data_IF_907107472495
#
_entry.id   IF_907107472495
#
_cell.length_a   1.000
_cell.length_b   1.000
_cell.length_c   1.000
_cell.angle_alpha   90.00
_cell.angle_beta   90.00
_cell.angle_gamma   90.00
#
_symmetry.space_group_name_H-M   'P 1'
#
loop_
_entity.id
_entity.type
_entity.pdbx_description
1 polymer ?
#
# COMPACT_ATOMS: atom_id res chain seq x y z
N UNK A 1 -62.65 23.34 44.70
CA UNK A 1 -61.60 23.05 45.63
C UNK A 1 -61.76 21.69 46.12
N UNK A 2 -61.14 20.49 45.12
CA UNK A 2 -61.07 20.13 43.89
C UNK A 2 -60.79 18.84 43.44
N UNK A 3 -61.61 18.59 42.50
CA UNK A 3 -61.20 17.05 41.56
C UNK A 3 -61.20 15.69 42.10
N UNK A 4 -62.00 14.67 42.43
CA UNK A 4 -62.31 13.53 40.88
C UNK A 4 -61.14 13.67 40.34
N UNK A 5 -60.94 12.08 39.68
CA UNK A 5 -61.04 10.82 40.09
C UNK A 5 -60.50 9.44 40.14
N UNK A 6 -60.72 8.47 40.18
CA UNK A 6 -61.66 7.30 39.61
C UNK A 6 -60.82 6.31 38.79
N UNK A 7 -60.46 4.97 39.13
CA UNK A 7 -60.10 4.17 37.86
C UNK A 7 -59.11 3.97 37.12
N UNK A 8 -58.44 3.33 37.04
CA UNK A 8 -58.33 2.10 35.82
C UNK A 8 -57.13 1.29 36.08
N UNK A 9 -57.43 -0.07 35.67
CA UNK A 9 -55.81 -1.08 35.27
C UNK A 9 -55.48 -0.40 33.71
N UNK A 10 -54.29 -0.99 34.17
CA UNK A 10 -52.91 -1.14 33.14
C UNK A 10 -53.20 -2.58 32.66
N UNK A 11 -53.96 -3.10 31.59
CA UNK A 11 -53.71 -3.97 30.84
C UNK A 11 -52.22 -4.38 30.14
N UNK A 12 -52.11 -5.66 29.83
CA UNK A 12 -51.08 -6.16 29.18
C UNK A 12 -50.94 -5.32 27.78
N UNK A 13 -49.94 -4.60 27.44
CA UNK A 13 -49.40 -4.54 26.43
C UNK A 13 -48.11 -4.99 26.11
N UNK A 14 -47.54 -5.90 26.06
CA UNK A 14 -47.36 -6.75 24.11
C UNK A 14 -46.61 -5.98 23.47
N UNK A 15 -45.15 -5.82 23.64
CA UNK A 15 -44.38 -5.69 23.32
C UNK A 15 -43.54 -7.09 22.45
N UNK A 16 -44.00 -7.55 21.62
CA UNK A 16 -43.39 -8.32 20.43
C UNK A 16 -42.24 -8.76 20.95
N UNK A 17 -41.68 -9.51 21.06
CA UNK A 17 -40.19 -10.70 21.29
C UNK A 17 -39.61 -10.16 19.98
N UNK A 18 -38.70 -9.40 19.80
CA UNK A 18 -37.28 -9.71 19.55
C UNK A 18 -36.32 -9.00 20.29
N UNK A 19 -36.13 -10.05 21.22
CA UNK A 19 -34.56 -9.50 22.25
C UNK A 19 -33.92 -9.27 21.04
N UNK A 20 -33.56 -7.74 21.29
CA UNK A 20 -32.52 -6.75 20.54
C UNK A 20 -30.92 -7.42 21.32
N UNK A 21 -30.38 -8.01 20.05
CA UNK A 21 -29.40 -8.95 20.93
C UNK A 21 -28.61 -7.77 21.61
N UNK A 22 -27.63 -7.69 22.44
CA UNK A 22 -26.95 -6.39 23.13
C UNK A 22 -25.86 -6.85 22.37
N UNK A 23 -25.55 -5.57 21.72
CA UNK A 23 -24.09 -4.93 21.48
C UNK A 23 -23.01 -5.97 21.78
N UNK A 24 -22.76 -6.22 23.02
CA UNK A 24 -21.73 -6.87 23.15
C UNK A 24 -21.82 -8.51 22.79
N UNK A 25 -22.79 -8.74 22.79
CA UNK A 25 -23.42 -10.62 21.99
C UNK A 25 -23.27 -10.56 20.64
N UNK A 26 -23.45 -9.59 20.74
CA UNK A 26 -23.13 -9.29 18.66
C UNK A 26 -21.10 -9.40 18.50
N UNK A 27 -21.04 -8.59 19.31
CA UNK A 27 -19.37 -8.02 19.18
C UNK A 27 -18.71 -9.75 19.77
N UNK A 28 -19.55 -10.24 20.56
CA UNK A 28 -18.74 -11.25 21.02
C UNK A 28 -18.49 -12.73 19.64
N UNK A 29 -19.84 -13.01 19.45
CA UNK A 29 -20.05 -13.86 18.31
C UNK A 29 -18.94 -13.50 17.11
N UNK A 30 -19.21 -12.00 16.80
CA UNK A 30 -18.60 -11.96 15.68
C UNK A 30 -16.92 -11.80 15.24
N UNK A 31 -16.74 -11.39 16.79
CA UNK A 31 -15.04 -11.71 17.22
C UNK A 31 -14.70 -13.00 17.21
N UNK A 32 -15.99 -14.03 17.59
CA UNK A 32 -15.14 -15.28 18.28
C UNK A 32 -15.09 -15.44 16.22
N UNK A 33 -16.25 -15.65 15.16
CA UNK A 33 -15.84 -15.74 13.90
C UNK A 33 -14.65 -15.44 13.19
N UNK A 34 -14.19 -13.96 13.56
CA UNK A 34 -12.88 -13.76 12.79
C UNK A 34 -11.57 -14.68 13.09
N UNK A 35 -11.97 -15.47 14.41
CA UNK A 35 -10.94 -16.48 14.59
C UNK A 35 -10.44 -17.38 13.36
N UNK A 36 -11.51 -17.76 13.29
CA UNK A 36 -12.02 -18.75 12.29
C UNK A 36 -11.91 -18.45 10.87
N UNK A 37 -11.48 -17.22 10.65
CA UNK A 37 -11.76 -16.70 8.86
C UNK A 37 -12.63 -17.13 8.07
N UNK A 38 -13.83 -16.99 8.23
CA UNK A 38 -14.89 -17.43 7.84
C UNK A 38 -14.45 -16.78 6.25
N UNK A 39 -14.88 -18.20 4.85
CA UNK A 39 -14.96 -17.35 3.27
C UNK A 39 -15.81 -16.35 3.13
N UNK A 40 -16.01 -15.46 2.33
CA UNK A 40 -16.96 -14.60 2.06
C UNK A 40 -18.53 -15.13 1.64
N UNK A 41 -18.30 -16.34 1.09
CA UNK A 41 -19.46 -17.52 0.33
C UNK A 41 -19.89 -18.19 1.70
N UNK A 42 -19.48 -18.16 2.86
CA UNK A 42 -19.75 -18.97 4.21
C UNK A 42 -20.34 -17.50 4.98
N UNK A 43 -20.53 -16.40 5.10
CA UNK A 43 -20.66 -15.79 5.81
C UNK A 43 -22.44 -15.29 5.30
N UNK A 44 -23.55 -14.96 6.45
CA UNK A 44 -24.31 -14.22 5.89
C UNK A 44 -24.75 -13.83 4.75
N UNK A 45 -25.73 -13.75 4.26
CA UNK A 45 -25.81 -13.00 3.24
C UNK A 45 -26.71 -11.06 3.80
N UNK A 46 -25.71 -10.30 3.89
CA UNK A 46 -25.88 -9.10 4.03
C UNK A 46 -25.47 -8.26 2.60
N UNK A 47 -25.47 -6.87 2.78
CA UNK A 47 -25.12 -6.27 1.74
C UNK A 47 -23.85 -6.59 1.35
N UNK A 48 -23.23 -7.38 -0.04
CA UNK A 48 -21.62 -7.14 -0.04
C UNK A 48 -21.45 -6.11 -0.98
N UNK A 49 -20.73 -5.59 -0.61
CA UNK A 49 -19.45 -4.56 -1.63
C UNK A 49 -17.91 -4.91 -2.07
N UNK A 50 -18.38 -5.22 -3.45
CA UNK A 50 -17.12 -5.51 -3.46
C UNK A 50 -15.87 -4.02 -3.33
N UNK A 51 -14.28 -4.46 -3.11
CA UNK A 51 -13.12 -3.54 -3.43
C UNK A 51 -13.27 -2.78 -4.55
N UNK A 52 -14.20 -1.29 -4.41
CA UNK A 52 -14.07 -0.66 -5.21
C UNK A 52 -13.52 1.04 -4.85
N UNK A 53 -13.43 2.04 -5.73
CA UNK A 53 -12.12 3.31 -5.29
C UNK A 53 -12.87 3.84 -5.06
N UNK A 54 -14.72 4.06 -5.09
CA UNK A 54 -15.89 5.26 -5.10
C UNK A 54 -16.80 4.92 -4.03
N UNK A 55 -16.02 5.21 -2.78
CA UNK A 55 -17.16 5.11 -1.33
C UNK A 55 -16.95 6.31 -0.40
N UNK A 56 -17.54 6.03 0.42
CA UNK A 56 -18.17 7.55 1.35
C UNK A 56 -17.96 7.79 2.83
N UNK A 57 -17.66 6.44 2.86
CA UNK A 57 -17.65 6.08 4.87
C UNK A 57 -16.41 6.28 5.63
N UNK A 58 -16.16 6.15 6.30
CA UNK A 58 -15.02 6.16 7.56
C UNK A 58 -14.02 4.67 7.54
N UNK A 59 -15.12 3.80 7.57
CA UNK A 59 -14.07 2.06 7.60
C UNK A 59 -13.59 2.62 6.26
N UNK A 60 -13.76 2.68 5.29
CA UNK A 60 -13.02 2.83 4.18
C UNK A 60 -11.95 3.11 3.70
N UNK A 61 -11.32 4.05 4.94
CA UNK A 61 -10.19 4.55 4.47
C UNK A 61 -8.88 3.23 4.88
N UNK A 62 -9.71 2.88 5.98
CA UNK A 62 -8.81 1.45 5.87
C UNK A 62 -9.20 0.22 5.32
N UNK A 63 -9.99 0.46 4.38
CA UNK A 63 -10.46 -0.22 2.87
C UNK A 63 -9.38 -0.06 1.89
N UNK A 64 -9.45 1.10 2.03
CA UNK A 64 -8.96 1.83 0.65
C UNK A 64 -7.14 1.70 0.46
N UNK A 65 -6.72 1.60 2.00
CA UNK A 65 -5.25 1.62 2.84
C UNK A 65 -4.50 0.45 2.65
N UNK A 66 -5.25 -0.78 3.03
CA UNK A 66 -5.12 -2.26 2.75
C UNK A 66 -5.44 -2.88 1.59
N UNK A 67 -4.71 -2.36 0.57
CA UNK A 67 -4.33 -3.39 -0.50
C UNK A 67 -4.71 -4.84 -0.75
N UNK A 68 -5.10 -5.67 0.57
CA UNK A 68 -5.17 -6.73 0.79
C UNK A 68 -6.52 -6.82 0.61
N UNK A 69 -7.42 -5.79 1.20
CA UNK A 69 -9.01 -6.35 0.61
C UNK A 69 -9.73 -6.02 -0.48
N UNK A 70 -10.90 -7.44 -0.48
CA UNK A 70 -11.42 -7.63 -1.85
C UNK A 70 -12.61 -7.49 -1.75
N UNK A 71 -13.52 -7.45 -0.23
CA UNK A 71 -14.88 -7.23 -0.15
C UNK A 71 -15.03 -6.41 1.51
N UNK A 72 -16.24 -5.99 1.48
CA UNK A 72 -16.93 -5.43 2.79
C UNK A 72 -18.52 -6.46 2.79
N UNK A 73 -18.63 -6.82 4.03
CA UNK A 73 -20.23 -7.26 4.04
C UNK A 73 -20.91 -6.56 4.95
N UNK A 74 -21.71 -6.06 4.77
CA UNK A 74 -22.72 -4.87 6.11
C UNK A 74 -24.28 -4.80 6.24
N UNK A 75 -24.16 -4.90 7.43
CA UNK A 75 -25.85 -4.92 7.77
C UNK A 75 -25.90 -3.88 9.07
N UNK A 76 -26.12 -2.36 8.09
CA UNK A 76 -26.23 -0.91 8.77
C UNK A 76 -24.93 -0.66 9.93
N UNK A 77 -25.06 -1.16 10.99
CA UNK A 77 -24.17 -1.22 12.05
C UNK A 77 -23.10 -1.66 12.20
N UNK A 78 -22.62 -2.75 11.39
CA UNK A 78 -21.80 -3.96 11.19
C UNK A 78 -20.68 -4.11 9.72
N UNK A 79 -19.89 -3.58 9.92
CA UNK A 79 -18.90 -4.23 8.48
C UNK A 79 -18.06 -4.92 8.67
N UNK A 80 -17.98 -6.22 8.32
CA UNK A 80 -17.04 -7.59 7.60
C UNK A 80 -16.43 -7.23 6.84
N UNK A 81 -15.04 -6.93 6.92
CA UNK A 81 -14.10 -6.25 6.38
C UNK A 81 -13.34 -7.87 5.49
N UNK A 82 -13.11 -8.49 4.44
CA UNK A 82 -12.60 -9.44 3.70
C UNK A 82 -11.15 -9.45 2.93
N UNK A 83 -9.90 -10.09 3.06
CA UNK A 83 -9.03 -9.79 2.28
C UNK A 83 -8.70 -10.65 1.21
N UNK A 84 -7.78 -10.78 0.45
CA UNK A 84 -7.16 -12.04 -0.30
C UNK A 84 -6.43 -12.73 0.68
N UNK A 85 -6.82 -13.78 -0.10
CA UNK A 85 -6.07 -15.28 0.92
C UNK A 85 -4.95 -15.41 0.58
N UNK A 86 -3.77 -15.68 1.55
CA UNK A 86 -2.49 -16.26 1.34
C UNK A 86 -3.01 -17.49 0.25
N UNK A 87 -2.56 -17.43 -0.86
CA UNK A 87 -2.37 -18.74 -1.94
C UNK A 87 -1.25 -18.87 -2.19
N UNK A 88 -0.63 -20.15 -2.91
CA UNK A 88 0.15 -20.73 -3.25
C UNK A 88 1.05 -20.74 -4.11
N UNK A 89 -0.83 -21.00 -5.09
CA UNK A 89 -1.15 -21.21 -6.90
C UNK A 89 -1.61 -19.91 -7.03
N UNK A 90 -1.60 -19.91 -8.16
CA UNK A 90 -2.80 -18.78 -9.06
C UNK A 90 -3.53 -19.45 -9.78
N UNK A 91 -4.89 -19.04 -9.89
CA UNK A 91 -5.53 -19.39 -10.60
C UNK A 91 -5.21 -19.59 -12.40
N UNK A 92 -6.05 -20.54 -13.03
CA UNK A 92 -5.89 -21.02 -14.06
C UNK A 92 -6.50 -19.94 -15.55
N UNK A 93 -7.78 -19.63 -14.64
CA UNK A 93 -8.31 -18.75 -15.43
C UNK A 93 -9.57 -17.61 -14.56
N UNK A 94 -9.92 -16.68 -15.03
CA UNK A 94 -10.47 -15.60 -14.39
C UNK A 94 -11.44 -15.85 -13.95
N UNK A 95 -12.22 -16.06 -12.79
CA UNK A 95 -13.27 -16.26 -12.46
C UNK A 95 -13.69 -15.52 -11.37
N UNK A 96 -15.29 -14.89 -11.50
CA UNK A 96 -15.49 -13.81 -10.52
C UNK A 96 -15.89 -14.69 -9.15
N UNK A 97 -15.64 -15.94 -9.04
CA UNK A 97 -16.70 -16.69 -7.89
C UNK A 97 -15.17 -16.79 -7.02
N UNK A 98 -13.91 -16.35 -7.52
CA UNK A 98 -12.92 -16.14 -6.40
C UNK A 98 -13.32 -15.54 -5.58
N UNK A 99 -13.84 -14.15 -5.77
CA UNK A 99 -14.57 -13.49 -4.65
C UNK A 99 -15.22 -13.71 -3.39
N UNK A 100 -16.24 -15.04 -3.67
CA UNK A 100 -16.43 -15.94 -2.26
C UNK A 100 -15.28 -16.57 -1.48
N UNK A 101 -13.86 -16.48 -1.96
CA UNK A 101 -13.15 -17.39 -1.16
C UNK A 101 -12.11 -16.07 0.02
N UNK A 102 -12.42 -15.02 -0.49
CA UNK A 102 -11.76 -13.65 0.39
C UNK A 102 -12.05 -14.08 1.49
N UNK A 103 -11.00 -14.07 3.10
CA UNK A 103 -11.24 -14.58 4.30
C UNK A 103 -11.65 -13.32 5.16
N UNK A 104 -12.14 -13.54 5.99
CA UNK A 104 -12.55 -12.02 7.24
C UNK A 104 -11.30 -12.10 7.51
N UNK A 105 -10.96 -10.71 7.77
CA UNK A 105 -9.51 -10.32 8.45
C UNK A 105 -10.37 -9.00 9.94
N UNK A 106 -11.34 -8.69 9.27
CA UNK A 106 -11.25 -7.26 10.19
C UNK A 106 -13.32 -7.24 10.63
N UNK A 107 -13.55 -6.51 11.67
CA UNK A 107 -14.69 -6.57 11.89
C UNK A 107 -14.87 -4.97 12.62
N UNK A 108 -15.87 -4.08 12.32
CA UNK A 108 -16.22 -2.98 12.79
C UNK A 108 -17.57 -2.99 13.01
N UNK A 109 -17.69 -2.03 14.03
CA UNK A 109 -19.08 -2.57 14.52
C UNK A 109 -19.53 -0.63 15.46
N UNK A 110 -19.78 -0.61 14.42
CA UNK A 110 -20.73 1.42 14.87
C UNK A 110 -22.07 1.40 15.22
N UNK A 111 -22.02 2.37 16.43
CA UNK A 111 -23.96 2.60 17.12
C UNK A 111 -23.85 3.77 17.20
N UNK A 112 -25.17 4.42 17.68
CA UNK A 112 -25.24 5.89 18.16
C UNK A 112 -24.43 6.06 19.53
N UNK A 113 -23.92 6.99 19.97
CA UNK A 113 -23.30 7.69 21.20
C UNK A 113 -24.57 6.96 22.09
N UNK A 114 -24.08 6.15 23.03
CA UNK A 114 -24.63 5.57 24.37
C UNK A 114 -23.46 5.77 25.54
N UNK A 115 -23.93 5.18 27.03
CA UNK A 115 -23.02 4.71 27.51
C UNK A 115 -21.79 3.47 27.29
N UNK A 116 -20.62 4.47 26.99
CA UNK A 116 -19.36 3.06 26.62
C UNK A 116 -19.18 2.26 27.96
N UNK A 117 -19.27 2.74 28.73
CA UNK A 117 -19.05 2.43 30.36
C UNK A 117 -19.87 0.94 30.80
N UNK A 118 -20.93 0.48 30.24
CA UNK A 118 -21.78 -0.27 30.16
C UNK A 118 -21.52 -1.53 29.42
N UNK A 119 -21.01 -0.96 28.10
CA UNK A 119 -20.45 -2.08 27.04
C UNK A 119 -18.87 -2.52 27.61
N UNK A 120 -18.22 -1.56 28.48
CA UNK A 120 -16.92 -1.83 28.86
C UNK A 120 -17.13 -3.06 30.11
N UNK A 121 -17.94 -2.95 30.47
CA UNK A 121 -18.40 -3.59 32.04
C UNK A 121 -18.86 -5.66 31.22
N UNK A 122 -19.66 -5.16 30.68
CA UNK A 122 -20.20 -6.64 29.60
C UNK A 122 -19.37 -7.26 28.84
N UNK A 123 -18.30 -6.25 27.75
CA UNK A 123 -17.18 -7.13 27.45
C UNK A 123 -15.92 -7.55 28.37
N UNK A 124 -15.91 -6.48 29.50
CA UNK A 124 -15.25 -6.90 30.89
C UNK A 124 -15.33 -8.39 31.12
N UNK A 125 -16.35 -8.62 31.41
CA UNK A 125 -17.19 -9.55 32.11
C UNK A 125 -17.10 -11.08 31.00
N UNK A 126 -17.15 -10.84 29.70
CA UNK A 126 -17.01 -11.99 28.53
C UNK A 126 -15.18 -11.86 28.39
N UNK A 127 -14.74 -10.88 28.01
CA UNK A 127 -13.15 -11.19 28.10
C UNK A 127 -12.15 -11.05 29.54
N UNK A 128 -12.26 -10.29 30.21
CA UNK A 128 -11.35 -10.23 31.30
C UNK A 128 -11.17 -8.73 31.27
N UNK A 129 -10.49 -8.04 31.87
CA UNK A 129 -10.41 -6.79 31.97
C UNK A 129 -9.00 -6.20 31.02
N UNK A 130 -9.43 -5.15 30.10
CA UNK A 130 -8.78 -4.83 29.49
C UNK A 130 -7.23 -4.98 29.45
N UNK A 131 -6.20 -5.66 28.38
CA UNK A 131 -5.09 -6.46 28.09
C UNK A 131 -4.46 -5.81 27.20
N UNK A 132 -4.65 -4.97 26.00
CA UNK A 132 -4.58 -4.94 24.78
C UNK A 132 -3.07 -3.88 24.50
N UNK A 133 -2.09 -4.56 24.00
CA UNK A 133 -0.53 -3.74 24.58
C UNK A 133 -0.67 -1.86 23.43
N UNK A 134 -1.98 -1.95 22.79
CA UNK A 134 -1.89 -0.33 22.10
C UNK A 134 -3.08 -0.19 22.29
N UNK A 135 -3.15 1.38 22.64
CA UNK A 135 -4.48 2.00 22.33
C UNK A 135 -4.50 2.95 20.69
N UNK A 136 -3.72 2.21 19.72
CA UNK A 136 -3.40 2.93 18.57
C UNK A 136 -3.91 2.07 17.69
N UNK A 137 -4.95 1.62 17.16
CA UNK A 137 -5.24 0.97 16.09
C UNK A 137 -4.59 1.28 15.19
N UNK A 138 -4.09 1.09 14.04
CA UNK A 138 -3.46 1.19 12.49
C UNK A 138 -4.91 1.40 11.38
N UNK A 139 -5.56 2.66 11.71
CA UNK A 139 -6.55 2.73 11.00
C UNK A 139 -6.65 3.82 10.50
N UNK A 140 -6.26 4.95 9.50
CA UNK A 140 -7.04 6.34 9.34
C UNK A 140 -8.15 6.91 10.35
N UNK A 141 -7.93 8.15 11.44
CA UNK A 141 -9.01 8.86 11.84
C UNK A 141 -9.22 8.28 13.71
N UNK A 142 -8.34 7.35 13.75
CA UNK A 142 -8.38 6.60 15.36
C UNK A 142 -8.43 7.63 16.11
N UNK A 143 -7.29 8.84 15.52
CA UNK A 143 -6.67 9.93 16.40
C UNK A 143 -7.79 10.72 16.98
N UNK A 144 -9.15 10.72 16.52
CA UNK A 144 -10.52 11.51 17.02
C UNK A 144 -10.54 10.66 17.81
N UNK A 145 -11.00 9.51 18.10
CA UNK A 145 -11.24 8.74 18.99
C UNK A 145 -10.60 9.09 20.34
N UNK A 146 -11.90 8.92 21.33
CA UNK A 146 -11.75 8.85 22.97
C UNK A 146 -12.38 8.00 23.44
N UNK A 147 -11.32 7.61 25.13
CA UNK A 147 -12.40 6.52 25.72
C UNK A 147 -11.36 5.38 24.98
N UNK A 148 -11.05 5.03 24.79
CA UNK A 148 -10.10 3.80 23.96
C UNK A 148 -9.78 3.03 25.04
N UNK A 149 -10.37 1.91 24.92
CA UNK A 149 -9.85 0.31 25.72
C UNK A 149 -9.89 -0.33 24.46
N UNK A 150 -8.93 -1.51 24.96
CA UNK A 150 -8.05 -2.32 24.11
C UNK A 150 -8.09 -4.24 24.72
N UNK A 151 -8.21 -5.10 23.94
CA UNK A 151 -8.00 -6.30 24.20
C UNK A 151 -7.34 -7.09 23.45
N UNK A 152 -7.05 -8.22 23.88
CA UNK A 152 -5.88 -9.05 23.02
C UNK A 152 -6.52 -10.21 22.88
N UNK A 153 -6.91 -10.92 21.88
CA UNK A 153 -7.21 -12.24 22.34
C UNK A 153 -6.85 -13.25 21.27
N UNK A 154 -5.32 -14.01 21.34
CA UNK A 154 -4.63 -14.46 20.51
C UNK A 154 -3.95 -13.66 19.68
N UNK A 155 -4.25 -13.83 18.82
CA UNK A 155 -3.95 -12.55 17.00
C UNK A 155 -4.42 -12.19 16.78
N UNK A 156 -5.72 -11.62 17.47
CA UNK A 156 -6.60 -10.56 17.10
C UNK A 156 -6.48 -9.29 18.25
N UNK A 157 -6.56 -8.23 17.88
CA UNK A 157 -6.41 -6.93 18.09
C UNK A 157 -7.98 -6.18 18.48
N UNK A 158 -8.29 -5.90 19.65
CA UNK A 158 -9.90 -5.40 20.06
C UNK A 158 -9.80 -3.96 20.22
N UNK A 159 -10.08 -3.13 19.81
CA UNK A 159 -10.50 -1.56 20.27
C UNK A 159 -11.95 -1.32 20.78
N UNK A 160 -12.14 -0.67 21.43
CA UNK A 160 -13.51 -0.38 21.66
C UNK A 160 -13.40 1.48 22.32
N UNK A 161 -14.08 2.28 21.27
CA UNK A 161 -13.94 3.84 21.64
C UNK A 161 -14.93 4.58 21.52
N UNK A 162 -15.37 5.60 21.09
CA UNK A 162 -15.99 6.58 20.91
C UNK A 162 -15.28 7.86 20.10
N UNK A 163 -16.29 8.19 18.95
CA UNK A 163 -15.98 9.66 17.84
C UNK A 163 -17.35 10.57 19.19
N UNK A 164 -17.52 11.52 17.74
CA UNK A 164 -18.41 12.75 18.03
C UNK A 164 -20.08 12.04 18.60
N UNK A 165 -19.87 11.21 17.60
CA UNK A 165 -21.74 11.10 17.66
C UNK A 165 -21.93 8.93 18.03
N UNK A 166 -20.78 8.38 17.55
CA UNK A 166 -20.95 6.79 18.09
C UNK A 166 -19.88 6.41 19.21
N UNK A 167 -20.48 4.96 19.56
CA UNK A 167 -19.54 3.96 19.98
C UNK A 167 -18.89 3.18 19.03
N UNK A 168 -17.91 3.15 18.56
CA UNK A 168 -17.12 2.40 18.10
C UNK A 168 -15.92 1.06 18.31
N UNK A 169 -16.27 -0.54 17.94
CA UNK A 169 -15.47 -1.76 18.38
C UNK A 169 -15.41 -2.20 17.13
N UNK A 170 -13.75 -1.85 17.02
CA UNK A 170 -13.44 -2.68 15.72
C UNK A 170 -12.17 -3.81 16.10
N UNK A 171 -12.01 -4.87 15.86
CA UNK A 171 -11.62 -6.21 15.83
C UNK A 171 -10.58 -6.37 14.38
N UNK A 172 -8.98 -6.72 14.73
CA UNK A 172 -8.87 -7.45 13.60
C UNK A 172 -7.77 -8.26 13.88
N UNK A 173 -7.20 -8.95 12.97
CA UNK A 173 -6.03 -9.99 13.17
C UNK A 173 -4.41 -9.21 12.67
N UNK A 174 -4.27 -9.86 13.67
CA UNK A 174 -2.53 -9.48 13.53
C UNK A 174 -1.53 -9.68 12.71
N UNK A 175 -2.26 -9.04 11.58
CA UNK A 175 -1.37 -9.66 10.02
C UNK A 175 0.00 -9.01 10.19
N UNK A 176 0.92 -9.44 9.42
CA UNK A 176 1.90 -8.44 9.15
C UNK A 176 1.66 -7.23 8.07
N UNK A 177 2.51 -6.55 8.89
CA UNK A 177 2.01 -4.69 7.96
C UNK A 177 2.33 -5.39 6.42
N UNK A 178 1.75 -5.75 5.58
CA UNK A 178 2.34 -5.63 4.49
C UNK A 178 2.99 -4.53 4.12
N UNK A 179 4.50 -4.60 3.86
CA UNK A 179 5.25 -3.54 4.00
C UNK A 179 4.88 -2.45 3.23
N UNK A 180 4.64 -1.30 3.75
CA UNK A 180 3.51 -0.55 3.41
C UNK A 180 3.74 -0.34 1.60
N UNK A 181 2.42 0.36 0.65
CA UNK A 181 2.56 0.52 -0.27
C UNK A 181 3.53 1.24 -0.99
N UNK A 182 4.78 0.93 -1.03
CA UNK A 182 5.82 1.76 -1.62
C UNK A 182 5.77 2.50 -2.79
N UNK A 183 6.16 4.01 -2.60
CA UNK A 183 5.95 4.63 -4.04
C UNK A 183 7.33 3.91 -4.66
N UNK A 184 6.79 3.69 -6.04
CA UNK A 184 7.41 2.76 -7.15
C UNK A 184 6.74 1.95 -7.24
N UNK A 185 7.28 1.56 -8.45
CA UNK A 185 7.32 -0.15 -9.48
C UNK A 185 8.07 -0.94 -8.55
N UNK A 186 8.99 -0.40 -8.06
CA UNK A 186 9.94 -1.53 -7.60
C UNK A 186 10.44 -1.32 -6.08
N UNK A 187 10.46 -2.43 -4.68
CA UNK A 187 10.66 -2.08 -3.79
C UNK A 187 12.36 -1.30 -3.80
N UNK A 188 12.71 -0.95 -2.57
CA UNK A 188 13.93 -0.10 -2.08
C UNK A 188 14.74 -0.93 -2.19
N UNK A 189 14.30 -2.55 -1.68
CA UNK A 189 15.58 -3.34 -2.04
C UNK A 189 16.26 -3.61 -3.16
N UNK A 190 15.04 -3.37 -4.36
CA UNK A 190 15.53 -4.18 -5.94
C UNK A 190 16.29 -2.68 -6.02
N UNK A 191 16.13 -1.39 -6.11
CA UNK A 191 16.70 0.00 -6.24
C UNK A 191 18.14 -0.43 -5.44
N UNK A 192 18.39 -0.71 -3.95
CA UNK A 192 19.29 -0.92 -3.51
C UNK A 192 20.57 -2.01 -4.09
N UNK A 193 19.66 -3.25 -4.64
CA UNK A 193 20.88 -4.11 -5.30
C UNK A 193 21.16 -3.46 -6.72
N UNK A 194 20.13 -3.00 -7.22
CA UNK A 194 20.48 -2.00 -8.70
C UNK A 194 21.89 -1.24 -9.08
N UNK A 195 21.76 -0.53 -7.54
CA UNK A 195 22.98 0.59 -7.17
C UNK A 195 24.16 -0.12 -6.54
N UNK A 196 23.86 -1.17 -6.43
CA UNK A 196 25.28 -2.11 -5.41
C UNK A 196 26.23 -2.92 -6.93
N UNK A 197 24.88 -3.16 -7.69
CA UNK A 197 25.51 -3.46 -8.67
C UNK A 197 26.44 -2.97 -9.64
N UNK A 198 25.72 -1.61 -9.77
CA UNK A 198 26.58 -0.47 -10.73
C UNK A 198 28.12 -0.60 -9.92
N UNK A 199 27.91 -0.39 -8.30
CA UNK A 199 28.91 -0.33 -7.76
C UNK A 199 29.86 -1.01 -8.16
N UNK A 200 29.85 -2.41 -7.82
CA UNK A 200 30.47 -3.16 -8.97
C UNK A 200 31.27 -3.30 -9.80
N UNK A 201 30.51 -2.90 -10.86
CA UNK A 201 30.72 -2.78 -12.45
C UNK A 201 31.83 -1.61 -12.37
N UNK A 202 31.31 -0.02 -11.75
CA UNK A 202 31.79 1.00 -12.10
C UNK A 202 33.20 0.84 -10.81
N UNK A 203 33.34 0.14 -9.86
CA UNK A 203 34.43 -0.16 -9.15
C UNK A 203 36.04 -0.07 -9.55
N UNK A 204 36.63 1.19 -9.43
CA UNK A 204 38.23 0.86 -9.18
C UNK A 204 39.11 1.18 -8.01
N UNK A 205 38.63 1.88 -7.07
CA UNK A 205 38.90 1.91 -5.40
C UNK A 205 37.42 1.24 -4.42
N UNK A 206 37.63 0.67 -3.91
CA UNK A 206 37.04 -0.23 -3.05
C UNK A 206 36.55 0.91 -2.12
N UNK A 207 37.17 1.35 -1.61
CA UNK A 207 37.11 2.47 -0.18
C UNK A 207 36.15 3.47 -0.98
N UNK A 208 36.53 4.00 -1.92
CA UNK A 208 35.80 5.12 -2.15
C UNK A 208 34.50 4.82 -2.60
N UNK A 209 34.39 3.69 -3.57
CA UNK A 209 32.83 2.64 -3.29
C UNK A 209 32.00 3.25 -2.46
N UNK A 210 32.91 2.00 -0.96
CA UNK A 210 31.67 2.10 0.25
C UNK A 210 31.40 3.35 0.53
N UNK A 211 32.34 4.16 0.77
CA UNK A 211 31.71 5.66 1.28
C UNK A 211 30.85 6.39 0.49
N UNK A 212 30.56 6.19 -0.95
CA UNK A 212 29.42 6.77 -1.79
C UNK A 212 28.36 6.35 -1.42
N UNK A 213 28.23 4.49 -1.54
CA UNK A 213 27.00 4.08 -0.99
C UNK A 213 27.05 3.76 0.07
N UNK A 214 27.06 4.22 1.13
CA UNK A 214 27.02 5.01 3.25
C UNK A 214 26.21 6.18 2.98
N UNK A 215 26.25 6.62 1.50
CA UNK A 215 25.54 8.26 1.31
C UNK A 215 24.54 8.22 0.12
N UNK A 216 24.43 6.93 0.06
CA UNK A 216 22.94 7.04 -0.83
C UNK A 216 21.73 6.56 -0.64
N UNK A 217 21.63 6.54 0.92
CA UNK A 217 20.56 6.76 1.66
C UNK A 217 19.88 7.65 2.47
N UNK A 218 18.93 8.66 1.77
CA UNK A 218 18.67 9.98 2.25
C UNK A 218 17.88 10.42 3.53
N UNK A 219 17.11 8.89 3.37
CA UNK A 219 16.07 8.81 4.77
C UNK A 219 16.91 8.03 5.35
N UNK A 220 17.15 7.26 6.15
CA UNK A 220 18.00 6.94 7.11
C UNK A 220 19.06 8.33 7.67
N UNK A 221 18.51 8.65 8.63
CA UNK A 221 18.95 10.01 9.31
C UNK A 221 20.35 9.53 10.39
N UNK A 222 21.46 8.85 9.49
CA UNK A 222 22.41 8.66 10.25
C UNK A 222 24.03 8.90 9.54
N UNK A 223 23.43 9.08 7.98
CA UNK A 223 24.80 9.59 7.50
C UNK A 223 25.19 10.74 7.86
N UNK A 224 26.67 10.77 8.27
CA UNK A 224 26.66 12.44 8.69
C UNK A 224 27.10 13.46 7.62
N UNK A 225 26.63 14.40 7.80
CA UNK A 225 26.49 16.07 7.13
C UNK A 225 27.67 15.85 6.85
N UNK A 226 27.92 15.69 4.97
CA UNK A 226 29.35 15.95 4.53
C UNK A 226 29.11 17.70 4.07
N UNK A 227 29.72 18.48 4.18
CA UNK A 227 30.06 19.84 3.07
C UNK A 227 30.06 19.02 1.82
N UNK A 228 29.42 20.28 1.04
CA UNK A 228 29.03 20.58 -0.39
C UNK A 228 30.19 19.75 -1.30
N UNK A 229 31.46 20.30 -0.55
CA UNK A 229 33.16 20.88 -1.07
C UNK A 229 33.35 19.44 -1.11
N UNK A 230 33.32 18.36 -0.17
CA UNK A 230 33.73 17.40 -0.13
C UNK A 230 32.76 16.15 -0.99
N UNK A 231 31.65 16.28 -1.16
CA UNK A 231 30.78 15.68 -1.79
C UNK A 231 30.89 15.70 -2.99
N UNK A 232 31.53 17.13 -3.33
CA UNK A 232 31.49 17.36 -5.06
C UNK A 232 33.46 16.72 -5.61
N UNK A 233 33.92 16.84 -4.18
CA UNK A 233 35.65 16.15 -4.67
C UNK A 233 35.41 14.82 -4.59
N UNK A 234 34.61 14.12 -3.91
CA UNK A 234 34.61 12.59 -3.98
C UNK A 234 33.90 12.35 -4.98
N UNK A 235 32.63 13.03 -5.67
CA UNK A 235 32.25 13.05 -6.67
C UNK A 235 32.78 12.87 -8.29
N UNK A 236 33.56 13.91 -8.27
CA UNK A 236 35.32 14.44 -9.22
C UNK A 236 35.69 13.09 -9.25
N UNK A 237 36.25 12.78 -7.97
CA UNK A 237 37.10 11.56 -8.06
C UNK A 237 36.57 10.20 -9.06
N UNK A 238 35.72 9.89 -8.37
CA UNK A 238 34.43 8.90 -9.15
C UNK A 238 34.53 8.59 -10.16
N UNK A 239 33.76 9.99 -10.48
CA UNK A 239 33.92 10.13 -12.12
C UNK A 239 35.23 10.04 -13.16
N UNK A 240 36.29 10.44 -12.72
CA UNK A 240 37.65 10.35 -13.52
C UNK A 240 38.36 9.23 -13.24
N UNK A 241 37.88 8.34 -11.75
CA UNK A 241 38.71 6.90 -11.78
C UNK A 241 37.41 5.83 -12.11
N UNK A 242 36.42 5.69 -12.30
CA UNK A 242 35.84 4.81 -12.87
C UNK A 242 35.70 3.88 -14.46
N UNK A 243 36.02 2.74 -14.04
CA UNK A 243 36.15 1.48 -15.57
C UNK A 243 35.05 1.59 -16.47
N UNK A 244 34.00 1.58 -15.85
CA UNK A 244 32.48 1.83 -16.47
C UNK A 244 31.76 3.10 -15.80
N UNK A 245 31.87 4.06 -17.04
CA UNK A 245 31.43 5.04 -17.10
C UNK A 245 29.63 5.04 -16.74
N UNK A 246 29.36 4.29 -18.00
CA UNK A 246 27.37 4.14 -17.48
C UNK A 246 27.17 3.33 -15.65
N UNK A 247 27.99 3.11 -15.08
CA UNK A 247 28.10 1.94 -13.88
C UNK A 247 28.50 3.47 -13.03
N UNK A 248 29.07 4.24 -13.09
CA UNK A 248 29.75 5.58 -12.40
C UNK A 248 28.75 6.26 -12.53
N UNK A 249 27.92 6.70 -13.28
CA UNK A 249 27.11 8.01 -13.47
C UNK A 249 25.68 7.05 -12.81
N UNK A 250 25.48 5.91 -12.52
CA UNK A 250 24.27 5.35 -11.68
C UNK A 250 24.56 5.39 -10.51
N UNK A 251 26.06 5.20 -10.20
CA UNK A 251 26.44 5.42 -8.58
C UNK A 251 26.49 7.16 -8.63
N UNK A 252 26.91 8.12 -8.96
CA UNK A 252 26.85 9.20 -8.61
C UNK A 252 24.88 9.91 -8.81
N UNK A 253 24.58 9.32 -9.47
CA UNK A 253 23.09 10.05 -9.86
C UNK A 253 22.46 9.82 -8.33
N UNK A 254 22.51 8.06 -7.51
CA UNK A 254 21.95 8.29 -6.28
C UNK A 254 22.87 8.95 -5.10
N UNK A 255 23.96 9.17 -5.23
CA UNK A 255 24.92 9.86 -4.23
C UNK A 255 24.69 11.45 -4.49
N UNK A 256 24.38 12.13 -5.60
CA UNK A 256 23.98 13.67 -5.79
C UNK A 256 22.00 13.97 -5.28
N UNK A 257 21.72 12.84 -5.54
CA UNK A 257 20.13 12.81 -4.67
C UNK A 257 20.25 13.08 -3.23
N UNK A 258 20.92 13.04 -2.51
CA UNK A 258 21.05 13.27 -1.26
C UNK A 258 21.90 13.99 -0.77
N UNK A 259 22.11 15.11 -1.87
CA UNK A 259 23.04 16.28 -1.91
C UNK A 259 22.36 17.67 -2.16
N UNK A 260 22.04 18.89 -1.14
CA UNK A 260 21.89 20.08 -1.78
C UNK A 260 22.17 20.30 -2.62
N UNK A 261 21.66 21.40 -3.64
CA UNK A 261 21.69 21.99 -4.89
C UNK A 261 23.60 23.13 -5.01
N UNK A 262 23.93 22.47 -5.80
CA UNK A 262 25.59 23.75 -5.80
C UNK A 262 26.26 23.25 -7.27
N UNK A 263 26.41 24.97 -6.94
CA UNK A 263 27.21 25.46 -8.30
C UNK A 263 28.88 24.38 -8.67
N UNK A 264 29.49 23.83 -8.03
CA UNK A 264 30.49 22.62 -7.84
C UNK A 264 29.57 21.06 -8.07
N UNK A 265 28.53 20.99 -7.86
CA UNK A 265 28.17 19.52 -8.28
C UNK A 265 27.41 19.64 -10.03
N UNK A 266 26.66 21.51 -10.00
CA UNK A 266 26.52 21.76 -11.34
C UNK A 266 27.85 21.40 -12.24
N UNK A 267 29.13 22.41 -11.90
CA UNK A 267 30.36 22.00 -13.01
C UNK A 267 30.70 20.89 -12.92
N UNK A 268 29.96 19.78 -12.20
CA UNK A 268 30.53 18.11 -12.44
C UNK A 268 29.06 17.55 -13.40
N UNK A 269 28.46 18.44 -14.00
CA UNK A 269 26.91 18.06 -14.97
C UNK A 269 25.54 17.99 -14.15
N UNK A 270 25.66 17.60 -12.97
CA UNK A 270 24.36 17.59 -12.46
C UNK A 270 23.53 18.93 -12.65
N UNK A 271 22.32 18.59 -13.16
CA UNK A 271 21.24 19.66 -13.32
C UNK A 271 20.24 19.24 -12.00
N UNK A 272 19.97 20.69 -11.72
CA UNK A 272 18.62 20.69 -10.61
C UNK A 272 17.69 21.94 -11.50
N UNK A 273 16.50 21.30 -11.14
CA UNK A 273 15.65 21.69 -11.45
C UNK A 273 14.44 22.76 -10.55
N UNK A 274 13.82 22.97 -10.59
CA UNK A 274 12.36 23.55 -9.60
C UNK A 274 11.50 22.94 -10.26
N UNK A 275 10.94 21.87 -9.37
CA UNK A 275 9.76 20.91 -9.50
C UNK A 275 8.75 21.66 -8.81
N UNK A 276 9.00 22.52 -7.99
CA UNK A 276 7.95 22.95 -7.07
C UNK A 276 8.50 24.54 -6.20
N UNK A 277 7.80 25.75 -6.76
CA UNK A 277 8.05 26.91 -6.66
C UNK A 277 8.40 27.12 -5.42
N UNK A 278 8.01 26.69 -4.06
CA UNK A 278 8.35 26.95 -2.89
C UNK A 278 9.38 25.73 -2.29
N UNK A 279 9.86 25.39 -2.94
CA UNK A 279 10.84 23.64 -2.17
C UNK A 279 12.41 24.08 -3.01
N UNK A 280 12.60 25.04 -3.58
CA UNK A 280 13.56 25.02 -4.63
C UNK A 280 14.15 23.96 -5.91
N UNK A 281 15.37 23.96 -5.71
CA UNK A 281 15.49 23.29 -6.95
C UNK A 281 16.18 21.90 -6.68
N UNK A 282 15.37 21.14 -7.26
CA UNK A 282 16.12 19.60 -6.87
C UNK A 282 16.66 18.99 -7.83
N UNK A 283 17.32 18.09 -7.68
CA UNK A 283 17.93 17.42 -9.00
C UNK A 283 17.51 16.38 -9.92
N UNK A 284 17.72 16.67 -10.96
CA UNK A 284 17.09 16.11 -12.03
C UNK A 284 17.11 14.95 -12.30
N UNK A 285 18.02 13.85 -12.15
CA UNK A 285 18.28 12.51 -12.41
C UNK A 285 19.33 12.47 -13.66
N UNK A 286 19.59 13.52 -14.05
CA UNK A 286 20.06 13.44 -15.22
C UNK A 286 21.40 12.62 -15.64
N UNK A 287 22.39 11.85 -14.37
CA UNK A 287 23.21 11.12 -14.88
C UNK A 287 22.45 9.58 -14.60
N UNK A 288 21.48 8.99 -14.43
CA UNK A 288 20.65 8.11 -14.61
C UNK A 288 20.43 8.10 -16.41
N UNK A 289 19.85 8.95 -16.86
CA UNK A 289 19.00 9.42 -18.08
C UNK A 289 20.61 9.28 -18.91
N UNK A 290 21.23 9.75 -18.25
CA UNK A 290 23.03 9.75 -19.29
C UNK A 290 24.00 8.58 -19.32
N UNK A 291 23.23 7.59 -18.62
CA UNK A 291 24.00 6.09 -18.13
C UNK A 291 23.66 5.24 -19.18
N UNK A 292 22.49 5.52 -20.05
CA UNK A 292 21.77 4.37 -20.89
C UNK A 292 22.74 2.91 -20.80
N UNK A 293 22.01 2.71 -19.34
CA UNK A 293 22.36 0.97 -19.22
C UNK A 293 21.12 -0.06 -18.69
N UNK A 294 21.42 -1.37 -18.88
CA UNK A 294 20.10 -2.39 -17.69
C UNK A 294 19.87 -1.68 -17.00
N UNK A 295 20.77 -1.64 -15.54
CA UNK A 295 20.51 -0.98 -14.29
C UNK A 295 19.58 0.22 -14.18
N UNK A 296 20.26 1.27 -15.02
CA UNK A 296 19.18 3.10 -15.48
C UNK A 296 18.12 2.06 -15.64
N UNK A 297 17.77 1.12 -16.56
CA UNK A 297 16.06 1.32 -16.55
C UNK A 297 15.58 0.48 -15.30
N UNK A 298 16.15 -0.30 -14.55
CA UNK A 298 15.33 -0.61 -13.47
C UNK A 298 15.35 0.64 -12.65
N UNK A 299 16.08 1.51 -12.35
CA UNK A 299 16.33 2.60 -11.34
C UNK A 299 15.19 3.12 -12.06
N UNK A 300 15.03 3.89 -13.15
CA UNK A 300 13.84 4.41 -14.03
C UNK A 300 12.20 3.84 -13.36
N UNK A 301 12.47 2.72 -13.57
CA UNK A 301 11.07 1.77 -13.34
C UNK A 301 10.91 2.08 -11.65
N UNK A 302 11.86 2.45 -11.34
CA UNK A 302 11.56 2.18 -9.45
C UNK A 302 11.09 3.21 -8.89
N UNK A 303 11.62 4.57 -9.85
CA UNK A 303 10.87 5.68 -9.72
C UNK A 303 10.21 6.42 -10.94
N UNK A 304 8.74 6.12 -10.81
CA UNK A 304 8.10 6.60 -12.02
C UNK A 304 8.17 8.02 -12.51
N UNK A 305 8.90 9.05 -11.38
CA UNK A 305 9.03 10.51 -11.68
C UNK A 305 10.04 10.81 -12.28
N UNK A 306 10.52 9.76 -12.60
CA UNK A 306 12.02 9.87 -13.64
C UNK A 306 11.37 9.77 -15.49
N UNK A 307 10.07 9.05 -15.47
CA UNK A 307 10.03 8.66 -16.79
C UNK A 307 9.09 10.35 -17.52
N UNK A 308 10.01 10.60 -18.13
CA UNK A 308 9.68 12.35 -19.24
C UNK A 308 8.79 12.27 -20.39
N UNK A 309 8.31 13.39 -20.54
CA UNK A 309 7.39 13.47 -22.03
C UNK A 309 6.12 13.78 -21.45
N UNK A 310 5.48 13.22 -22.92
CA UNK A 310 3.53 13.55 -23.17
C UNK A 310 2.90 12.84 -22.84
N UNK A 311 2.89 11.73 -22.51
CA UNK A 311 2.20 10.49 -22.35
C UNK A 311 2.25 10.12 -21.07
N UNK A 312 1.17 9.33 -20.18
CA UNK A 312 0.93 9.24 -19.00
C UNK A 312 1.88 8.33 -18.64
N UNK A 313 2.79 8.53 -17.08
CA UNK A 313 3.85 7.40 -16.91
C UNK A 313 3.75 6.20 -16.91
N UNK A 314 2.14 5.81 -16.61
CA UNK A 314 2.05 3.88 -16.78
C UNK A 314 2.39 3.68 -18.27
N UNK A 315 2.08 4.14 -19.18
CA UNK A 315 2.61 4.05 -20.46
C UNK A 315 3.91 3.86 -20.74
N UNK A 316 4.61 4.57 -20.64
CA UNK A 316 6.03 4.68 -20.60
C UNK A 316 6.81 3.51 -19.91
N UNK A 317 5.93 3.41 -18.45
CA UNK A 317 6.62 2.37 -17.81
C UNK A 317 6.60 1.20 -18.44
N UNK A 318 5.63 0.40 -19.14
CA UNK A 318 5.20 -0.44 -19.96
C UNK A 318 5.79 -0.61 -21.34
N UNK A 319 6.27 0.80 -22.15
CA UNK A 319 6.95 0.85 -23.14
C UNK A 319 8.49 0.58 -23.08
N UNK A 320 9.28 1.30 -21.65
CA UNK A 320 10.45 1.13 -21.37
C UNK A 320 10.66 -0.62 -20.83
N UNK A 321 9.80 -1.02 -20.41
CA UNK A 321 9.73 -2.49 -19.27
C UNK A 321 9.97 -3.66 -20.53
N UNK A 322 8.71 -3.37 -22.01
CA UNK A 322 8.84 -4.24 -22.77
C UNK A 322 9.83 -3.94 -23.99
N UNK A 323 10.51 -2.51 -23.74
CA UNK A 323 12.26 -2.79 -24.66
C UNK A 323 13.13 -3.36 -24.08
N UNK A 324 13.08 -2.85 -22.73
CA UNK A 324 14.23 -3.88 -21.86
C UNK A 324 13.79 -5.33 -22.05
N UNK A 325 12.80 -6.38 -22.32
CA UNK A 325 12.34 -7.44 -22.12
C UNK A 325 13.07 -7.71 -23.63
N UNK A 326 13.04 -6.97 -24.54
CA UNK A 326 13.40 -7.05 -26.03
C UNK A 326 14.65 -7.18 -26.25
N UNK A 327 15.72 -6.43 -25.43
CA UNK A 327 17.08 -5.95 -25.76
C UNK A 327 17.75 -6.97 -24.72
N UNK A 328 17.02 -7.55 -23.53
CA UNK A 328 17.98 -7.90 -22.69
C UNK A 328 17.41 -9.18 -22.15
N UNK A 329 17.13 -10.21 -23.01
CA UNK A 329 15.95 -11.49 -22.84
C UNK A 329 16.54 -12.38 -21.72
N UNK A 330 17.83 -12.15 -21.37
CA UNK A 330 18.67 -13.06 -20.96
C UNK A 330 19.28 -12.32 -19.35
N UNK A 331 18.53 -11.35 -19.25
CA UNK A 331 19.54 -10.29 -18.06
C UNK A 331 18.68 -11.11 -16.71
N UNK A 332 19.40 -11.01 -15.78
CA UNK A 332 18.83 -11.57 -14.30
C UNK A 332 17.97 -10.23 -13.66
N UNK A 333 17.94 -9.45 -14.27
CA UNK A 333 16.62 -8.40 -13.80
C UNK A 333 15.43 -8.37 -14.48
N UNK A 334 15.51 -8.82 -15.42
CA UNK A 334 14.34 -9.38 -16.52
C UNK A 334 12.78 -9.89 -15.09
N UNK A 335 12.85 -10.74 -14.19
CA UNK A 335 12.02 -11.20 -13.18
C UNK A 335 11.44 -9.32 -12.70
N UNK A 336 12.37 -8.94 -12.37
CA UNK A 336 11.71 -7.39 -11.80
C UNK A 336 11.35 -6.04 -12.75
N UNK A 337 11.94 -6.49 -14.05
CA UNK A 337 10.93 -5.44 -15.06
C UNK A 337 9.96 -6.54 -15.50
N UNK A 338 9.50 -7.21 -15.58
CA UNK A 338 7.84 -8.12 -15.39
C UNK A 338 7.02 -7.77 -14.35
N UNK A 339 7.69 -7.67 -12.95
CA UNK A 339 7.09 -7.43 -12.04
C UNK A 339 6.99 -5.80 -12.40
N UNK A 340 7.70 -4.87 -12.79
CA UNK A 340 7.54 -3.62 -12.78
C UNK A 340 6.38 -3.71 -13.65
N UNK A 341 6.41 -3.96 -15.13
CA UNK A 341 5.25 -4.23 -16.20
C UNK A 341 4.18 -4.55 -15.89
N UNK A 342 4.19 -5.08 -14.79
CA UNK A 342 2.65 -5.52 -14.38
C UNK A 342 1.86 -5.17 -13.55
N UNK A 343 2.61 -4.06 -12.55
CA UNK A 343 1.72 -3.08 -12.09
C UNK A 343 1.61 -2.20 -13.08
N UNK A 344 2.43 -1.27 -14.15
CA UNK A 344 1.86 -0.71 -14.79
C UNK A 344 0.79 -0.81 -15.66
N UNK A 345 0.92 -1.92 -15.83
CA UNK A 345 -0.57 -2.06 -16.46
C UNK A 345 -1.75 -2.33 -15.12
N UNK A 346 -1.45 -2.89 -14.15
CA UNK A 346 -2.52 -2.72 -12.83
C UNK A 346 -3.38 -1.30 -12.86
N UNK A 347 -2.18 -0.28 -12.70
CA UNK A 347 -2.52 1.01 -12.19
C UNK A 347 -3.02 1.71 -13.82
N UNK A 348 -2.97 1.60 -14.84
CA UNK A 348 -3.91 1.64 -15.81
C UNK A 348 -5.76 1.12 -15.76
N UNK A 349 -5.74 0.19 -14.58
CA UNK A 349 -6.85 -0.14 -14.27
C UNK A 349 -7.20 1.07 -13.30
N UNK A 350 -6.55 1.35 -12.25
CA UNK A 350 -7.55 1.19 -10.99
C UNK A 350 -7.23 3.19 -11.11
N UNK A 351 -6.39 3.68 -12.17
CA UNK A 351 -5.88 5.59 -11.81
C UNK A 351 -5.07 4.98 -10.84
N UNK A 352 -3.56 6.29 -10.21
CA UNK A 352 -3.11 6.47 -9.48
C UNK A 352 -3.89 7.30 -8.06
N UNK A 353 -3.43 6.83 -7.01
CA UNK A 353 -4.09 8.15 -5.97
C UNK A 353 -3.35 9.01 -5.69
N UNK A 354 -3.60 10.29 -5.98
CA UNK A 354 -2.82 11.52 -5.39
C UNK A 354 -2.40 12.92 -6.56
N UNK A 355 -2.23 13.38 -5.95
CA UNK A 355 -2.06 14.85 -6.89
C UNK A 355 -1.52 14.71 -8.05
N UNK A 356 -1.53 14.01 -9.66
CA UNK A 356 -1.41 13.34 -10.58
C UNK A 356 -2.10 14.07 -11.55
N UNK A 357 -1.12 15.27 -11.92
CA UNK A 357 -2.38 16.15 -13.50
C UNK A 357 -2.63 15.13 -14.40
N UNK A 358 -2.36 13.47 -14.50
CA UNK A 358 -2.56 12.99 -15.65
C UNK A 358 -4.11 12.40 -15.49
N UNK A 359 -4.71 13.33 -16.40
CA UNK A 359 -5.99 12.47 -16.28
C UNK A 359 -6.22 11.56 -16.89
N UNK A 360 -6.52 10.59 -15.33
CA UNK A 360 -6.74 9.01 -15.89
C UNK A 360 -8.30 8.77 -16.37
N UNK A 361 -8.09 8.70 -18.06
CA UNK A 361 -9.65 8.90 -18.69
C UNK A 361 -10.15 7.02 -18.40
N UNK A 362 -11.34 7.24 -18.65
CA UNK A 362 -11.82 5.85 -17.85
C UNK A 362 -11.46 4.50 -18.78
N UNK A 363 -10.97 3.58 -19.05
CA UNK A 363 -10.58 2.86 -19.83
C UNK A 363 -12.10 2.22 -20.78
N UNK A 364 -12.18 1.99 -22.05
CA UNK A 364 -12.95 1.05 -22.13
C UNK A 364 -13.10 -0.38 -21.76
N UNK A 365 -14.21 -0.92 -21.88
CA UNK A 365 -13.78 -2.31 -21.69
C UNK A 365 -13.49 -3.40 -22.20
N UNK A 366 -13.05 -2.86 -23.38
CA UNK A 366 -12.38 -3.80 -24.33
C UNK A 366 -10.54 -3.56 -24.09
N UNK A 367 -10.46 -2.44 -23.83
CA UNK A 367 -8.78 -1.62 -23.04
C UNK A 367 -8.62 -2.35 -21.70
N UNK A 368 -9.89 -2.08 -20.72
CA UNK A 368 -9.54 -2.83 -19.71
C UNK A 368 -9.39 -4.14 -19.56
N UNK A 369 -9.78 -4.94 -20.42
CA UNK A 369 -9.79 -6.58 -20.47
C UNK A 369 -8.06 -6.97 -21.00
N UNK A 370 -7.88 -6.21 -21.86
CA UNK A 370 -6.47 -6.32 -22.36
C UNK A 370 -5.00 -5.67 -21.05
N UNK A 371 -5.04 -4.86 -20.67
CA UNK A 371 -4.33 -4.23 -19.46
C UNK A 371 -4.58 -5.21 -18.52
N UNK A 372 -5.74 -5.67 -18.48
CA UNK A 372 -5.59 -7.04 -17.12
C UNK A 372 -4.92 -8.05 -17.38
N UNK A 373 -5.55 -8.66 -18.44
CA UNK A 373 -4.95 -9.92 -19.22
C UNK A 373 -3.31 -9.64 -18.77
N UNK A 374 -2.50 -8.84 -19.68
CA UNK A 374 -1.32 -8.32 -19.18
C UNK A 374 -0.69 -8.37 -18.27
N UNK A 375 -1.19 -7.35 -17.29
CA UNK A 375 -0.88 -7.70 -15.89
C UNK A 375 -0.68 -8.78 -15.35
N UNK A 376 -1.58 -9.81 -15.44
CA UNK A 376 -1.68 -11.29 -15.26
C UNK A 376 -0.92 -11.97 -15.82
N UNK A 377 -0.59 -11.94 -16.71
CA UNK A 377 0.44 -12.56 -17.62
C UNK A 377 2.04 -12.49 -16.97
N UNK A 378 2.42 -11.11 -16.81
CA UNK A 378 3.66 -10.70 -16.39
C UNK A 378 3.58 -10.70 -14.67
N UNK A 379 2.43 -10.73 -14.18
CA UNK A 379 2.82 -11.24 -12.71
C UNK A 379 3.22 -12.77 -12.46
N UNK A 380 2.43 -13.67 -13.53
CA UNK A 380 2.30 -15.03 -13.69
C UNK A 380 4.48 -15.84 -13.84
N UNK A 381 4.71 -14.69 -15.04
CA UNK A 381 6.08 -15.04 -15.26
C UNK A 381 6.77 -14.70 -14.11
N UNK A 382 6.83 -13.81 -13.75
CA UNK A 382 7.63 -12.95 -12.42
C UNK A 382 7.83 -14.40 -11.38
N UNK A 383 6.37 -14.72 -11.02
CA UNK A 383 5.92 -15.32 -9.86
C UNK A 383 6.81 -16.61 -9.86
N UNK A 384 6.51 -17.31 -11.27
CA UNK A 384 7.59 -18.22 -11.74
C UNK A 384 9.13 -18.39 -11.96
N UNK A 385 9.88 -17.12 -12.19
CA UNK A 385 11.21 -16.91 -11.58
C UNK A 385 11.24 -17.18 -10.17
N UNK A 386 10.72 -16.25 -9.63
CA UNK A 386 11.10 -15.18 -8.07
C UNK A 386 9.97 -15.73 -7.15
N UNK A 387 9.43 -17.18 -7.24
CA UNK A 387 8.77 -17.54 -6.30
C UNK A 387 8.40 -17.10 -4.54
N UNK A 388 10.35 -16.85 -4.05
CA UNK A 388 10.35 -16.92 -2.57
C UNK A 388 10.58 -15.40 -2.94
N UNK A 389 10.69 -14.46 -3.81
CA UNK A 389 11.13 -13.00 -3.51
C UNK A 389 10.07 -12.41 -2.11
N UNK A 390 10.26 -11.52 -2.06
CA UNK A 390 9.89 -10.75 -0.54
C UNK A 390 8.52 -10.44 -1.49
N UNK A 391 8.23 -10.04 -2.07
CA UNK A 391 7.20 -9.47 -3.84
C UNK A 391 6.53 -10.35 -3.78
N UNK A 392 6.45 -11.45 -4.07
CA UNK A 392 5.68 -12.61 -4.25
C UNK A 392 4.54 -12.23 -3.63
N UNK A 393 4.99 -12.35 -2.31
CA UNK A 393 3.25 -12.21 -0.93
C UNK A 393 2.53 -11.34 -1.97
N UNK A 394 2.87 -10.25 -2.99
CA UNK A 394 2.18 -8.45 -3.22
C UNK A 394 1.78 -9.24 -4.39
N UNK A 395 2.92 -9.73 -5.02
CA UNK A 395 2.43 -9.99 -6.53
C UNK A 395 1.15 -11.37 -6.90
N UNK A 396 1.35 -12.10 -5.85
CA UNK A 396 0.06 -13.16 -5.69
C UNK A 396 -1.37 -12.57 -5.56
N UNK A 397 -1.07 -11.96 -4.48
CA UNK A 397 -2.51 -10.83 -3.88
C UNK A 397 -2.93 -10.39 -5.17
N UNK A 398 -2.12 -9.77 -5.74
CA UNK A 398 -2.68 -8.51 -7.40
C UNK A 398 -2.97 -9.88 -8.08
N UNK A 399 -2.13 -10.39 -8.62
CA UNK A 399 -2.64 -11.45 -9.55
C UNK A 399 -4.05 -12.03 -9.60
N UNK A 400 -4.17 -12.47 -7.94
CA UNK A 400 -5.38 -13.28 -7.52
C UNK A 400 -6.89 -12.57 -7.77
N UNK A 401 -6.42 -11.06 -7.17
CA UNK A 401 -7.36 -9.64 -7.60
C UNK A 401 -8.12 -9.50 -8.95
N UNK A 402 -6.53 -9.48 -9.35
CA UNK A 402 -7.09 -9.34 -11.27
C UNK A 402 -7.71 -10.62 -12.02
N UNK A 403 -7.88 -12.03 -11.43
CA UNK A 403 -8.46 -13.49 -11.72
C UNK A 403 -10.29 -13.07 -10.96
N UNK A 404 -9.73 -12.56 -9.87
CA UNK A 404 -11.45 -12.66 -9.44
C UNK A 404 -12.55 -11.26 -10.06
N UNK A 405 -11.50 -10.30 -10.98
CA UNK A 405 -12.06 -9.34 -11.73
C UNK A 405 -12.11 -8.06 -11.17
N UNK A 406 -11.47 -8.15 -9.63
CA UNK A 406 -11.60 -6.99 -8.92
C UNK A 406 -10.53 -6.29 -9.19
N UNK A 407 -11.10 -4.60 -9.21
CA UNK A 407 -9.66 -3.43 -9.43
C UNK A 407 -8.46 -4.34 -8.57
N UNK A 408 -7.00 -3.74 -9.38
CA UNK A 408 -6.06 -3.97 -8.20
C UNK A 408 -5.45 -3.01 -7.25
N UNK A 409 -4.36 -3.38 -6.24
CA UNK A 409 -4.07 -2.15 -5.14
C UNK A 409 -4.00 -1.02 -5.78
N UNK A 410 -4.43 -0.08 -5.27
CA UNK A 410 -3.68 1.07 -5.51
C UNK A 410 -2.56 1.54 -4.76
N UNK A 411 -2.12 2.78 -5.88
CA UNK A 411 -0.44 3.16 -5.63
C UNK A 411 -0.49 4.38 -5.10
N UNK A 412 -0.10 4.42 -3.91
CA UNK A 412 -0.33 6.08 -3.76
C UNK A 412 1.16 6.60 -4.27
N UNK A 413 0.88 7.51 -5.40
CA UNK A 413 2.05 8.08 -6.35
C UNK A 413 1.56 9.67 -6.38
N UNK A 414 2.63 10.51 -6.58
CA UNK A 414 2.36 11.74 -6.73
C UNK A 414 4.31 12.28 -7.57
N UNK A 415 4.08 12.85 -8.11
CA UNK A 415 5.55 13.72 -8.68
C UNK A 415 4.94 15.07 -8.48
N UNK A 416 4.38 15.56 -8.29
CA UNK A 416 3.84 17.18 -7.72
C UNK A 416 4.37 17.56 -6.37
N UNK A 417 4.08 18.17 -5.83
CA UNK A 417 4.38 19.13 -4.84
C UNK A 417 2.84 19.24 -3.47
N UNK A 418 3.63 18.03 -2.49
CA UNK A 418 2.50 18.05 -1.09
C UNK A 418 2.06 18.93 -1.15
#
# INVERSE_FOLDING_TARGET
MDFVAGCSAFLLLGVSGFAQESLAHKAVNDIAALASQPALGSWPKEKVELADYKTDHPYEVDYRRANQYCAASMDGQRVALFFVPAITTLPEKQDPKLTRLCRMHAIWIQTALGPIDVLIAELTAVWGAPNGTSAEPDIRGWKLWKNIKSWRRGAIDIWLAQDASHVILYARRNFPHDAESYFGLLSPAVKNEAVRAAARMASEDPSLTAEMLARTQCETRQAPVESVGATAGRLKQWLDGAHDRAAALIVADAYVSCAPPSDRLRSLGAKFRPICPQDGPVYAHNFLDDAEAELAVILNLANPCLLKGRDGWPDRAIERGEQFLREFPASEWVPWIEFAVARAHAIKLAGPIGDDPGQTTPLTSAAARQERSAAIEQFRRFLAAKPDAPESLFARQEAWRLFAGLPPSPIHFGCGCE
#
